data_IF_191097820740
#
_entry.id   IF_191097820740
#
_cell.length_a   1.000
_cell.length_b   1.000
_cell.length_c   1.000
_cell.angle_alpha   90.00
_cell.angle_beta   90.00
_cell.angle_gamma   90.00
#
_symmetry.space_group_name_H-M   'P 1'
#
loop_
_entity.id
_entity.type
_entity.pdbx_description
1 polymer ?
#
# COMPACT_ATOMS: atom_id res chain seq x y z
N UNK A 1 4.74 3.72 25.01
CA UNK A 1 6.00 4.10 26.06
C UNK A 1 6.55 5.03 26.37
N UNK A 2 7.36 5.31 27.19
CA UNK A 2 8.61 6.46 26.83
C UNK A 2 9.57 6.25 26.35
N UNK A 3 9.91 6.48 25.07
CA UNK A 3 11.18 5.51 24.79
C UNK A 3 12.56 6.68 25.42
N UNK A 4 13.28 5.90 25.71
CA UNK A 4 14.47 6.33 26.26
C UNK A 4 15.83 5.70 25.55
N UNK A 5 16.77 6.73 25.88
CA UNK A 5 18.55 6.10 25.18
C UNK A 5 18.26 4.69 26.01
N UNK A 6 18.21 3.81 26.94
CA UNK A 6 18.11 2.66 27.55
C UNK A 6 17.28 1.65 26.60
N UNK A 7 16.18 2.53 25.91
CA UNK A 7 15.03 1.46 25.12
C UNK A 7 16.10 0.63 24.09
N UNK A 8 15.40 -0.87 23.55
CA UNK A 8 16.05 -1.16 22.28
C UNK A 8 15.48 -0.95 21.12
N UNK A 9 16.04 -0.81 20.34
CA UNK A 9 15.89 -1.06 18.95
C UNK A 9 14.29 -1.64 18.53
N UNK A 10 14.17 -3.14 19.21
CA UNK A 10 12.43 -3.62 19.02
C UNK A 10 11.67 -2.62 19.75
N UNK A 11 12.01 -1.75 21.22
CA UNK A 11 10.87 -1.06 21.49
C UNK A 11 10.62 0.06 20.81
N UNK A 12 11.91 1.05 19.76
CA UNK A 12 11.29 1.38 18.77
C UNK A 12 10.38 1.07 18.03
N UNK A 13 11.25 0.33 17.26
CA UNK A 13 10.22 -0.51 16.27
C UNK A 13 8.32 -0.90 16.75
N UNK A 14 8.32 -1.28 17.69
CA UNK A 14 7.19 -1.99 17.91
C UNK A 14 6.28 -1.05 18.21
N UNK A 15 6.93 0.60 18.93
CA UNK A 15 5.87 1.85 19.02
C UNK A 15 5.64 2.38 17.68
N UNK A 16 6.90 2.60 16.84
CA UNK A 16 6.82 3.44 15.74
C UNK A 16 5.88 2.47 14.72
N UNK A 17 5.90 1.16 14.87
CA UNK A 17 5.19 0.70 13.62
C UNK A 17 3.64 0.47 14.22
N UNK A 18 3.53 0.33 15.59
CA UNK A 18 2.13 0.35 15.77
C UNK A 18 1.15 2.08 15.59
N UNK A 19 2.30 3.02 15.90
CA UNK A 19 1.37 3.94 15.55
C UNK A 19 1.12 3.85 13.96
N UNK A 20 2.35 3.70 13.03
CA UNK A 20 2.25 3.78 11.71
C UNK A 20 1.08 2.81 10.98
N UNK A 21 0.89 1.72 11.70
CA UNK A 21 0.20 0.99 11.31
C UNK A 21 -1.55 1.79 11.33
N UNK A 22 -1.61 2.17 12.42
CA UNK A 22 -3.11 3.27 12.40
C UNK A 22 -3.24 3.98 11.69
N UNK A 23 -2.42 4.51 11.25
CA UNK A 23 -2.05 6.05 10.68
C UNK A 23 -2.71 5.69 9.11
N UNK A 24 -2.14 4.69 8.40
CA UNK A 24 -2.19 3.95 7.76
C UNK A 24 -3.33 3.45 7.34
N UNK A 25 -4.25 2.85 8.07
CA UNK A 25 -5.55 1.58 8.20
C UNK A 25 -6.27 3.03 8.35
N UNK A 26 -5.97 3.85 9.17
CA UNK A 26 -7.20 5.57 9.25
C UNK A 26 -7.29 6.38 8.04
N UNK A 27 -6.01 6.58 7.55
CA UNK A 27 -5.69 7.34 5.94
C UNK A 27 -6.89 6.40 5.14
N UNK A 28 -6.23 5.23 4.50
CA UNK A 28 -6.51 4.44 3.37
C UNK A 28 -8.39 4.36 3.70
N UNK A 29 -8.77 4.05 5.07
CA UNK A 29 -10.22 3.68 5.50
C UNK A 29 -10.88 5.46 4.74
N UNK A 30 -10.60 6.83 5.20
CA UNK A 30 -10.83 7.59 4.69
C UNK A 30 -10.85 8.07 2.88
N UNK A 31 -9.64 7.99 2.44
CA UNK A 31 -9.95 7.57 0.85
C UNK A 31 -10.79 6.41 0.38
N UNK A 32 -10.72 5.43 0.91
CA UNK A 32 -11.73 4.74 0.30
C UNK A 32 -13.22 4.83 0.32
N UNK A 33 -13.58 5.75 1.39
CA UNK A 33 -14.63 6.22 1.42
C UNK A 33 -15.20 7.20 0.64
N UNK A 34 -14.18 7.69 -0.16
CA UNK A 34 -14.60 8.76 -1.74
C UNK A 34 -14.71 8.19 -2.65
N UNK A 35 -13.17 6.56 -2.66
CA UNK A 35 -13.34 6.21 -3.81
C UNK A 35 -14.40 5.33 -4.35
N UNK A 36 -14.74 4.76 -3.54
CA UNK A 36 -15.62 4.14 -3.70
C UNK A 36 -17.37 5.04 -3.54
N UNK A 37 -17.36 6.19 -3.21
CA UNK A 37 -18.06 7.13 -3.79
C UNK A 37 -17.97 7.54 -5.29
N UNK A 38 -17.07 7.91 -5.33
CA UNK A 38 -16.84 8.25 -6.96
C UNK A 38 -16.99 7.30 -7.83
N UNK A 39 -16.72 6.11 -7.47
CA UNK A 39 -16.94 4.86 -8.47
C UNK A 39 -18.25 4.21 -8.45
N UNK A 40 -19.31 4.69 -7.57
CA UNK A 40 -20.78 4.33 -7.88
C UNK A 40 -21.29 5.50 -8.85
N UNK A 41 -20.99 7.00 -8.36
CA UNK A 41 -21.49 7.68 -8.85
C UNK A 41 -20.57 8.08 -10.67
N UNK A 42 -19.56 6.77 -10.93
CA UNK A 42 -18.92 6.68 -12.52
C UNK A 42 -19.86 5.57 -13.13
N UNK A 43 -20.23 4.42 -12.45
CA UNK A 43 -20.81 3.04 -12.62
C UNK A 43 -22.57 2.86 -12.31
N UNK A 44 -23.29 3.74 -12.58
CA UNK A 44 -24.59 3.23 -12.16
C UNK A 44 -25.34 2.38 -11.97
N UNK A 45 -24.66 1.37 -12.56
CA UNK A 45 -24.91 -0.14 -12.69
C UNK A 45 -25.11 -0.43 -11.41
N UNK A 46 -23.89 -0.20 -10.58
CA UNK A 46 -23.30 -0.09 -9.01
C UNK A 46 -24.78 -0.01 -8.03
N UNK A 47 -25.34 1.01 -8.33
CA UNK A 47 -26.57 1.56 -7.32
C UNK A 47 -27.94 0.66 -7.31
N UNK A 48 -28.03 -0.35 -8.23
CA UNK A 48 -28.78 -1.66 -8.34
C UNK A 48 -28.37 -2.69 -7.40
N UNK A 49 -27.45 -2.34 -6.72
CA UNK A 49 -27.43 -3.51 -6.14
C UNK A 49 -27.55 -3.24 -4.45
N UNK A 50 -28.17 -1.69 -3.67
CA UNK A 50 -29.34 -2.38 -3.22
C UNK A 50 -28.44 -0.79 -1.88
N UNK A 51 -28.53 -1.05 -0.46
CA UNK A 51 -28.28 0.15 -0.22
C UNK A 51 -26.66 0.19 0.19
N UNK A 52 -25.91 0.36 -0.53
CA UNK A 52 -24.00 -0.09 -0.58
C UNK A 52 -23.51 0.86 0.80
N UNK A 53 -24.15 2.21 0.57
CA UNK A 53 -23.61 2.93 1.46
C UNK A 53 -23.41 2.96 3.05
N UNK A 54 -24.61 1.68 3.29
CA UNK A 54 -25.08 1.23 4.46
C UNK A 54 -24.17 0.30 4.83
N UNK A 55 -23.65 -0.61 4.06
CA UNK A 55 -22.96 -2.00 4.06
C UNK A 55 -21.88 -1.44 3.69
N UNK A 56 -20.97 -0.61 2.84
CA UNK A 56 -19.77 0.14 3.06
C UNK A 56 -19.45 0.52 4.65
N UNK A 57 -20.20 1.34 5.48
CA UNK A 57 -20.02 2.23 6.90
C UNK A 57 -19.87 1.14 7.62
N UNK A 58 -20.96 -0.13 7.46
CA UNK A 58 -20.44 -0.90 8.16
C UNK A 58 -19.65 -1.83 8.30
N UNK A 59 -19.33 -1.67 6.86
CA UNK A 59 -17.86 -3.10 6.77
C UNK A 59 -16.45 -2.63 7.14
N UNK A 60 -16.43 -0.63 6.90
CA UNK A 60 -15.19 0.20 7.41
C UNK A 60 -15.21 0.31 9.07
N UNK A 61 -16.55 0.51 9.67
CA UNK A 61 -16.40 0.79 11.52
C UNK A 61 -15.81 -0.31 11.38
N UNK A 62 -16.07 -1.58 11.00
CA UNK A 62 -15.86 -2.78 12.16
C UNK A 62 -14.11 -3.10 11.74
N UNK A 63 -13.94 -2.84 10.73
CA UNK A 63 -11.98 -2.66 10.36
C UNK A 63 -11.33 -1.45 11.27
N UNK A 64 -12.04 -0.59 11.56
CA UNK A 64 -11.71 0.54 12.30
C UNK A 64 -11.65 -0.05 14.14
N UNK A 65 -12.80 -0.63 14.14
CA UNK A 65 -12.96 -0.51 15.45
C UNK A 65 -11.35 -2.40 15.24
N UNK A 66 -11.57 -3.11 14.60
CA UNK A 66 -10.58 -4.50 14.56
C UNK A 66 -8.80 -4.36 14.78
N UNK A 67 -8.67 -2.83 13.69
CA UNK A 67 -7.66 -2.65 13.83
C UNK A 67 -6.97 -1.98 14.93
N UNK A 68 -7.89 -0.90 15.50
CA UNK A 68 -7.88 -0.13 16.81
C UNK A 68 -7.39 -1.40 18.02
N UNK A 69 -8.05 -2.33 18.37
CA UNK A 69 -7.72 -2.94 19.27
C UNK A 69 -6.42 -3.92 19.55
N UNK A 70 -5.61 -3.72 18.15
CA UNK A 70 -4.25 -4.55 17.84
C UNK A 70 -3.15 -3.70 18.50
N UNK A 71 -2.26 -4.27 19.45
CA UNK A 71 -1.62 -3.93 20.63
C UNK A 71 0.11 -3.91 20.40
N UNK A 72 0.59 -5.30 19.26
CA UNK A 72 1.80 -5.08 18.95
C UNK A 72 2.17 -5.57 17.47
N UNK A 73 3.64 -5.88 17.07
CA UNK A 73 3.62 -5.96 15.95
C UNK A 73 2.83 -7.24 15.79
N UNK A 74 3.23 -8.40 16.20
CA UNK A 74 2.95 -9.81 16.28
C UNK A 74 1.10 -9.98 15.82
N UNK A 75 0.01 -9.04 16.72
CA UNK A 75 -1.41 -9.28 16.12
C UNK A 75 -1.43 -8.63 14.68
N UNK A 76 -0.85 -7.60 14.26
CA UNK A 76 -0.85 -6.67 13.16
C UNK A 76 -0.32 -7.24 11.70
N UNK A 77 0.73 -8.25 11.90
CA UNK A 77 1.37 -9.34 10.98
C UNK A 77 0.43 -10.29 10.91
N UNK A 78 -0.22 -10.84 11.98
CA UNK A 78 -1.85 -11.63 11.91
C UNK A 78 -2.64 -11.66 10.96
N UNK A 79 -3.04 -10.26 11.32
CA UNK A 79 -4.22 -9.85 11.22
C UNK A 79 -4.29 -9.66 9.63
N UNK A 80 -2.80 -8.67 9.17
CA UNK A 80 -2.37 -8.25 7.96
C UNK A 80 -2.66 -9.76 7.03
N UNK A 81 -2.22 -10.52 7.49
CA UNK A 81 -2.09 -11.88 6.32
C UNK A 81 -3.60 -12.51 6.55
N UNK A 82 -4.43 -11.96 7.33
CA UNK A 82 -5.47 -13.36 7.58
C UNK A 82 -6.68 -12.11 7.04
N UNK A 83 -6.28 -10.84 6.64
CA UNK A 83 -7.33 -9.96 5.73
C UNK A 83 -6.49 -9.27 4.55
N UNK A 84 -5.22 -10.02 4.21
CA UNK A 84 -4.55 -10.23 2.85
C UNK A 84 -5.47 -10.09 1.32
N UNK A 85 -5.32 -9.26 0.32
CA UNK A 85 -5.62 -9.39 -0.79
C UNK A 85 -4.93 -9.61 -1.88
N UNK A 86 -3.96 -9.99 -2.47
CA UNK A 86 -3.07 -9.85 -3.66
C UNK A 86 -4.19 -10.17 -4.69
N UNK A 87 -4.52 -8.79 -5.60
CA UNK A 87 -4.96 -8.71 -6.65
C UNK A 87 -4.73 -9.67 -7.73
N UNK A 88 -2.95 -9.20 -7.97
CA UNK A 88 -2.37 -10.60 -8.94
C UNK A 88 -2.48 -11.43 -8.59
N UNK A 89 -2.54 -12.27 -7.51
CA UNK A 89 -2.86 -13.40 -7.45
C UNK A 89 -4.38 -14.01 -7.49
N UNK A 90 -4.75 -12.84 -7.18
CA UNK A 90 -6.60 -13.41 -7.15
C UNK A 90 -7.10 -12.98 -8.51
N UNK A 91 -7.01 -12.38 -8.81
CA UNK A 91 -7.81 -11.46 -9.77
C UNK A 91 -7.11 -11.59 -11.35
N UNK A 92 -5.99 -11.51 -11.14
CA UNK A 92 -5.37 -11.74 -12.63
C UNK A 92 -4.41 -12.78 -12.57
N UNK A 93 -4.65 -13.88 -12.10
CA UNK A 93 -4.09 -15.42 -12.70
C UNK A 93 -3.80 -15.58 -13.99
N UNK A 94 -2.34 -15.83 -13.83
CA UNK A 94 -1.87 -16.52 -15.04
C UNK A 94 -1.53 -15.42 -15.82
N UNK A 95 -1.89 -14.27 -16.03
CA UNK A 95 -2.04 -13.22 -17.21
C UNK A 95 -3.15 -13.16 -17.47
N UNK A 96 -4.40 -13.16 -16.44
CA UNK A 96 -5.86 -13.63 -17.26
C UNK A 96 -6.78 -13.12 -15.96
N UNK A 97 -7.85 -12.30 -16.71
CA UNK A 97 -8.56 -11.66 -15.43
C UNK A 97 -9.38 -13.25 -14.98
N UNK A 98 -9.42 -13.00 -13.63
CA UNK A 98 -9.98 -14.36 -13.01
C UNK A 98 -11.83 -13.55 -12.61
N UNK A 99 -12.72 -13.86 -13.68
CA UNK A 99 -14.11 -13.84 -13.94
C UNK A 99 -14.44 -14.81 -12.60
N UNK A 100 -13.79 -16.05 -12.25
CA UNK A 100 -14.37 -17.24 -11.29
C UNK A 100 -14.01 -16.65 -10.01
N UNK A 101 -13.03 -15.38 -9.10
CA UNK A 101 -13.09 -14.94 -7.98
C UNK A 101 -14.07 -14.05 -7.69
N UNK A 102 -14.63 -13.17 -9.20
CA UNK A 102 -15.90 -12.35 -8.70
C UNK A 102 -16.79 -12.83 -8.49
N UNK A 103 -17.06 -14.72 -9.57
CA UNK A 103 -18.45 -15.38 -9.28
C UNK A 103 -18.54 -15.77 -7.72
N UNK A 104 -17.13 -16.45 -7.38
CA UNK A 104 -16.97 -16.86 -5.96
C UNK A 104 -17.28 -15.90 -5.20
N UNK A 105 -16.95 -14.93 -5.32
CA UNK A 105 -17.88 -14.07 -4.05
C UNK A 105 -19.40 -13.79 -3.95
N UNK A 106 -19.51 -13.24 -5.17
CA UNK A 106 -21.18 -13.43 -4.92
C UNK A 106 -21.52 -14.92 -4.57
N UNK A 107 -21.43 -15.73 -5.40
CA UNK A 107 -22.05 -16.76 -4.50
C UNK A 107 -22.01 -17.48 -3.05
N UNK A 108 -20.70 -16.66 -2.40
CA UNK A 108 -20.71 -16.92 -1.12
C UNK A 108 -21.86 -15.84 -0.47
N UNK A 109 -22.60 -14.88 -0.99
CA UNK A 109 -23.74 -14.18 -0.68
C UNK A 109 -22.65 -12.82 -0.24
N UNK A 110 -21.35 -12.63 -0.41
CA UNK A 110 -20.83 -11.39 -0.06
C UNK A 110 -21.39 -10.29 -1.51
N UNK A 111 -21.56 -8.39 -0.93
CA UNK A 111 -22.16 -7.97 -1.42
C UNK A 111 -21.08 -7.62 -2.43
N UNK A 112 -21.40 -6.68 -3.25
CA UNK A 112 -20.19 -6.32 -4.33
C UNK A 112 -19.36 -4.82 -3.53
N UNK A 113 -19.96 -4.32 -2.35
CA UNK A 113 -19.56 -3.19 -1.69
C UNK A 113 -18.53 -3.87 -0.87
N UNK A 114 -19.09 -4.82 -0.58
CA UNK A 114 -18.17 -5.53 0.87
C UNK A 114 -17.29 -6.01 0.11
N UNK A 115 -16.76 -6.59 -1.62
CA UNK A 115 -16.05 -7.25 -2.10
C UNK A 115 -14.76 -6.05 -2.47
N UNK A 116 -15.28 -4.97 -2.60
CA UNK A 116 -14.61 -4.16 -3.35
C UNK A 116 -14.13 -3.33 -2.01
N UNK A 117 -14.54 -3.62 -0.48
CA UNK A 117 -13.97 -2.54 0.98
C UNK A 117 -12.50 -3.90 0.40
N UNK A 118 -12.62 -5.65 0.83
CA UNK A 118 -12.15 -6.49 0.93
C UNK A 118 -10.73 -6.49 -0.34
N UNK A 119 -10.84 -6.19 -1.27
CA UNK A 119 -10.07 -6.03 -2.65
C UNK A 119 -9.20 -4.92 -1.86
N UNK A 120 -9.94 -4.08 -1.78
CA UNK A 120 -8.66 -2.49 -1.71
C UNK A 120 -7.79 -2.45 -0.42
N UNK A 121 -8.59 -2.82 1.18
CA UNK A 121 -8.00 -2.68 1.97
C UNK A 121 -7.28 -4.39 2.42
N UNK A 122 -7.44 -5.51 1.68
CA UNK A 122 -6.77 -6.72 0.94
C UNK A 122 -5.20 -6.40 0.56
N UNK A 123 -5.32 -5.41 -0.32
CA UNK A 123 -4.01 -4.72 -0.74
C UNK A 123 -3.36 -3.72 0.26
N UNK A 124 -3.87 -3.21 1.06
CA UNK A 124 -3.00 -2.57 1.80
C UNK A 124 -2.68 -3.22 3.06
N UNK A 125 -3.39 -4.88 3.04
CA UNK A 125 -2.78 -5.43 4.27
C UNK A 125 -1.86 -6.15 3.98
N UNK A 126 -1.39 -6.48 2.55
CA UNK A 126 -0.72 -7.27 2.02
C UNK A 126 0.72 -6.40 1.98
N UNK A 127 0.53 -5.41 1.62
CA UNK A 127 1.55 -4.75 1.14
C UNK A 127 2.34 -4.12 2.91
N UNK A 128 1.24 -3.68 3.91
CA UNK A 128 1.81 -4.22 5.33
C UNK A 128 2.20 -5.07 5.67
N UNK A 129 2.26 -5.96 5.32
CA UNK A 129 2.61 -7.58 5.80
C UNK A 129 4.31 -7.68 5.06
N UNK A 130 4.19 -7.25 4.04
CA UNK A 130 5.27 -7.36 2.93
C UNK A 130 6.54 -6.43 3.77
N UNK A 131 6.00 -5.14 4.20
CA UNK A 131 7.41 -4.07 4.93
C UNK A 131 7.51 -4.73 6.22
N UNK A 132 5.99 -5.34 7.00
CA UNK A 132 6.59 -5.95 8.44
C UNK A 132 7.77 -6.88 8.72
N UNK A 133 7.39 -7.62 6.93
CA UNK A 133 8.52 -8.86 6.70
C UNK A 133 9.94 -8.41 6.53
N UNK A 134 10.42 -6.88 5.98
CA UNK A 134 11.32 -6.21 5.63
C UNK A 134 11.81 -5.41 7.03
N UNK A 135 11.31 -4.74 8.17
CA UNK A 135 11.22 -4.38 9.17
C UNK A 135 11.87 -5.44 9.89
N UNK A 136 11.62 -6.88 10.15
CA UNK A 136 11.80 -7.67 11.20
C UNK A 136 13.58 -8.23 10.57
N UNK A 137 13.89 -8.34 9.52
CA UNK A 137 15.35 -8.48 8.39
C UNK A 137 16.34 -7.40 9.31
N UNK A 138 15.14 -5.85 9.03
CA UNK A 138 16.44 -4.65 9.12
C UNK A 138 16.56 -5.11 11.09
N UNK A 139 15.93 -4.81 11.66
CA UNK A 139 15.89 -5.23 13.17
C UNK A 139 17.01 -6.34 13.70
N UNK A 140 16.65 -7.91 12.67
CA UNK A 140 17.91 -8.67 12.56
C UNK A 140 19.23 -8.44 12.56
N UNK A 141 19.09 -7.68 11.50
CA UNK A 141 20.63 -7.31 11.39
C UNK A 141 21.29 -6.17 11.69
N UNK A 142 20.75 -5.10 12.66
CA UNK A 142 21.46 -4.25 13.65
C UNK A 142 21.78 -4.83 15.02
N UNK A 143 20.85 -5.62 15.27
CA UNK A 143 20.48 -6.04 16.66
C UNK A 143 19.19 -6.05 17.63
N UNK A 144 17.94 -6.26 17.23
CA UNK A 144 17.01 -6.16 18.41
C UNK A 144 16.82 -6.03 19.18
N UNK A 145 17.88 -6.02 20.17
CA UNK A 145 18.00 -6.30 21.68
C UNK A 145 19.07 -4.72 21.90
N UNK A 146 19.79 -4.41 20.63
CA UNK A 146 21.03 -3.27 20.87
C UNK A 146 20.47 -2.22 21.67
N UNK A 147 20.46 -1.07 22.34
CA UNK A 147 20.39 0.10 22.82
C UNK A 147 20.38 1.33 21.69
N UNK A 148 19.42 1.95 21.74
CA UNK A 148 19.25 2.95 21.19
C UNK A 148 20.25 4.04 21.25
N UNK A 149 21.13 4.33 22.28
CA UNK A 149 22.27 4.41 22.27
C UNK A 149 23.48 4.57 21.51
N UNK A 150 23.64 2.96 21.41
CA UNK A 150 24.63 2.09 20.21
C UNK A 150 24.20 2.32 18.52
N UNK A 151 23.02 2.83 18.57
CA UNK A 151 22.60 2.78 17.13
C UNK A 151 22.44 4.18 16.25
N UNK A 152 23.60 4.45 15.70
CA UNK A 152 24.08 5.45 14.66
C UNK A 152 22.68 5.51 14.05
N UNK A 153 22.50 6.96 14.26
CA UNK A 153 20.98 7.11 13.12
C UNK A 153 21.56 7.51 11.26
N UNK A 154 22.51 7.14 10.98
CA UNK A 154 23.48 6.99 9.93
C UNK A 154 23.65 5.60 9.62
N UNK A 155 23.30 4.74 10.38
CA UNK A 155 23.32 3.25 9.58
C UNK A 155 21.89 2.73 9.62
N UNK A 156 21.44 3.06 10.74
CA UNK A 156 19.64 2.86 10.49
C UNK A 156 19.06 3.83 8.65
N UNK A 157 19.91 5.17 9.08
CA UNK A 157 19.22 5.66 7.26
C UNK A 157 19.79 4.72 5.91
N UNK A 158 21.16 4.34 5.94
CA UNK A 158 21.64 3.20 5.45
C UNK A 158 20.83 2.16 5.20
N UNK A 159 20.22 1.19 6.23
CA UNK A 159 19.67 0.35 6.38
C UNK A 159 18.46 0.23 5.28
N UNK A 160 17.83 1.51 5.88
CA UNK A 160 16.44 2.01 5.37
C UNK A 160 16.31 2.30 3.36
N UNK A 161 17.44 2.87 3.57
CA UNK A 161 17.34 3.35 2.15
C UNK A 161 17.94 1.96 1.05
N UNK A 162 18.98 1.22 1.69
CA UNK A 162 19.12 -0.19 0.82
C UNK A 162 17.97 -1.12 0.90
N UNK A 163 16.79 -1.34 2.23
CA UNK A 163 15.81 -1.98 1.32
C UNK A 163 14.98 -1.02 0.67
N UNK A 164 14.86 0.07 0.65
CA UNK A 164 13.66 0.81 -0.67
C UNK A 164 14.13 0.46 -2.02
N UNK A 165 15.48 0.59 -1.96
CA UNK A 165 16.30 0.53 -3.21
C UNK A 165 15.82 -0.50 -4.59
N UNK A 166 15.68 -1.47 -4.05
CA UNK A 166 15.02 -2.45 -5.01
C UNK A 166 13.76 -2.02 -5.57
N UNK A 167 12.81 -1.48 -4.63
CA UNK A 167 11.54 -1.41 -4.77
C UNK A 167 10.94 -0.25 -5.81
N UNK A 168 12.13 0.94 -5.38
CA UNK A 168 12.27 1.92 -6.14
C UNK A 168 12.74 1.85 -7.35
N UNK A 169 13.90 1.04 -8.08
CA UNK A 169 14.17 0.81 -8.77
C UNK A 169 13.51 -0.22 -9.97
N UNK A 170 12.68 -0.72 -9.42
CA UNK A 170 11.37 -1.20 -10.30
C UNK A 170 10.62 -0.98 -10.87
N UNK A 171 10.08 0.54 -9.86
CA UNK A 171 9.48 1.90 -10.46
C UNK A 171 10.10 2.53 -11.62
N UNK A 172 11.10 2.84 -11.26
CA UNK A 172 12.44 3.27 -12.57
C UNK A 172 11.82 2.57 -13.52
N UNK A 173 12.80 0.80 -13.76
CA UNK A 173 13.01 0.57 -15.15
C UNK A 173 10.98 0.12 -15.60
N UNK A 174 10.26 0.30 -14.56
CA UNK A 174 8.71 0.36 -15.17
C UNK A 174 8.50 1.56 -15.71
N UNK A 175 8.54 3.05 -15.27
CA UNK A 175 8.12 3.76 -15.84
C UNK A 175 8.98 4.59 -16.90
N UNK A 176 10.37 3.84 -17.39
CA UNK A 176 11.71 4.21 -18.08
C UNK A 176 10.65 3.16 -19.60
N UNK A 177 9.78 2.17 -19.24
CA UNK A 177 9.54 0.99 -20.91
C UNK A 177 8.71 1.68 -21.59
N UNK A 178 7.69 2.91 -20.82
CA UNK A 178 6.93 3.37 -21.67
C UNK A 178 7.56 5.33 -22.08
N UNK A 179 7.05 5.17 -22.95
CA UNK A 179 7.85 7.00 -23.45
C UNK A 179 7.01 8.57 -22.99
N UNK A 180 5.43 7.86 -22.89
CA UNK A 180 4.61 8.68 -22.41
C UNK A 180 4.95 8.70 -20.41
N UNK A 181 4.87 7.56 -20.26
CA UNK A 181 5.11 7.91 -18.58
C UNK A 181 6.92 8.49 -18.19
N UNK A 182 7.62 7.91 -19.41
CA UNK A 182 9.00 8.76 -18.98
C UNK A 182 8.54 9.96 -18.74
N UNK A 183 8.04 10.51 -19.88
CA UNK A 183 8.08 11.76 -20.44
C UNK A 183 7.61 13.19 -18.95
N UNK A 184 6.67 12.40 -18.53
CA UNK A 184 5.78 13.27 -16.93
C UNK A 184 6.34 12.15 -15.90
N UNK A 185 6.80 11.32 -15.12
CA UNK A 185 7.11 11.19 -13.96
C UNK A 185 8.64 10.34 -13.62
N UNK A 186 9.96 10.52 -14.36
CA UNK A 186 10.65 9.30 -14.94
C UNK A 186 11.51 10.53 -13.98
N UNK A 187 11.34 12.21 -13.47
CA UNK A 187 12.49 12.89 -13.00
C UNK A 187 12.40 12.54 -11.35
N UNK A 188 10.94 12.25 -10.72
CA UNK A 188 10.00 12.08 -9.87
C UNK A 188 10.65 10.38 -9.42
N UNK A 189 10.44 9.67 -10.47
CA UNK A 189 11.01 8.44 -10.11
C UNK A 189 12.09 7.87 -9.79
N UNK A 190 13.32 8.81 -10.26
CA UNK A 190 14.60 8.47 -10.03
C UNK A 190 15.33 9.20 -8.64
N UNK A 191 14.48 10.59 -8.56
CA UNK A 191 14.43 11.56 -6.62
C UNK A 191 14.05 10.30 -5.73
N UNK A 192 12.99 9.56 -5.84
CA UNK A 192 12.78 8.72 -4.78
C UNK A 192 13.85 7.63 -4.36
N UNK A 193 14.67 6.97 -5.03
CA UNK A 193 15.82 6.54 -5.05
C UNK A 193 16.98 7.09 -4.44
N UNK A 194 17.12 8.18 -5.31
CA UNK A 194 18.90 9.09 -5.32
C UNK A 194 18.69 10.43 -4.58
N UNK A 195 17.05 10.94 -3.86
CA UNK A 195 17.11 11.87 -2.79
C UNK A 195 17.22 11.30 -1.23
N UNK A 196 18.79 11.88 -0.35
CA UNK A 196 18.92 11.49 0.61
C UNK A 196 17.54 11.90 1.70
N UNK A 197 16.78 13.15 1.20
CA UNK A 197 15.88 13.69 2.04
C UNK A 197 14.16 12.58 1.87
N UNK A 198 14.08 12.01 3.13
CA UNK A 198 12.90 11.18 3.20
C UNK A 198 11.93 12.06 2.82
N UNK A 199 11.69 13.00 3.09
CA UNK A 199 9.95 13.79 3.08
C UNK A 199 10.51 14.42 1.46
N UNK A 200 11.29 14.33 0.68
CA UNK A 200 11.33 14.87 -0.44
C UNK A 200 10.85 13.37 -1.12
N UNK A 201 11.43 11.67 -0.97
CA UNK A 201 11.50 10.62 -1.24
C UNK A 201 9.36 10.65 -1.42
N UNK A 202 9.30 11.37 0.07
CA UNK A 202 7.77 10.77 -0.10
C UNK A 202 7.32 11.96 -1.15
N UNK A 203 7.51 13.25 -1.24
CA UNK A 203 6.66 14.24 -2.05
C UNK A 203 6.95 13.89 -3.54
N UNK A 204 7.85 12.93 -3.90
CA UNK A 204 8.44 12.36 -5.48
C UNK A 204 7.03 11.19 -5.19
N UNK A 205 6.88 10.24 -4.52
CA UNK A 205 5.64 8.99 -4.78
C UNK A 205 4.28 9.64 -4.67
N UNK A 206 4.46 10.84 -4.05
CA UNK A 206 2.83 11.46 -4.33
C UNK A 206 2.60 12.26 -5.51
N UNK A 207 3.76 12.48 -6.25
CA UNK A 207 3.85 12.86 -7.55
C UNK A 207 3.66 11.78 -8.49
N UNK A 208 4.11 10.71 -8.82
CA UNK A 208 4.36 9.40 -9.52
C UNK A 208 2.73 9.01 -9.16
N UNK A 209 2.51 8.19 -8.12
CA UNK A 209 1.12 8.10 -7.70
C UNK A 209 0.01 9.05 -8.21
N UNK A 210 -0.15 10.54 -8.29
CA UNK A 210 -0.92 11.65 -8.66
C UNK A 210 -1.09 11.03 -10.14
N UNK A 211 0.25 10.86 -10.99
CA UNK A 211 0.08 10.82 -12.32
C UNK A 211 -0.72 9.86 -12.77
N UNK A 212 -0.26 8.23 -12.40
CA UNK A 212 -1.00 6.62 -12.17
C UNK A 212 -2.74 6.68 -11.77
N UNK A 213 -3.10 7.60 -10.55
CA UNK A 213 -3.96 7.55 -10.31
C UNK A 213 -4.98 8.29 -10.35
N UNK A 214 -4.82 9.37 -11.77
CA UNK A 214 -5.46 10.60 -11.73
C UNK A 214 -5.54 10.39 -13.32
N UNK A 215 -4.39 10.29 -13.71
CA UNK A 215 -4.73 10.66 -15.58
C UNK A 215 -4.15 9.54 -16.27
N UNK A 216 -3.43 8.70 -15.85
CA UNK A 216 -3.75 7.25 -16.65
C UNK A 216 -4.56 5.93 -16.62
N UNK A 217 -5.45 6.57 -15.01
CA UNK A 217 -6.53 5.86 -14.83
C UNK A 217 -7.47 6.15 -15.53
N UNK A 218 -7.60 7.19 -15.61
CA UNK A 218 -8.79 7.30 -16.79
C UNK A 218 -8.45 7.34 -18.09
N UNK A 219 -7.23 7.29 -18.88
CA UNK A 219 -7.21 6.87 -19.98
C UNK A 219 -7.33 5.22 -20.23
N UNK A 220 -6.87 4.48 -19.12
CA UNK A 220 -7.03 3.00 -19.34
C UNK A 220 -8.54 2.91 -19.32
N UNK A 221 -9.20 3.70 -18.53
CA UNK A 221 -11.12 3.41 -18.70
C UNK A 221 -11.94 3.87 -19.39
N UNK A 222 -11.11 5.06 -20.28
CA UNK A 222 -12.07 5.21 -21.47
C UNK A 222 -11.57 4.03 -22.86
N UNK A 223 -10.82 3.33 -22.34
CA UNK A 223 -10.43 2.38 -23.74
C UNK A 223 -11.33 0.84 -23.23
N UNK A 224 -11.82 0.91 -22.08
CA UNK A 224 -13.48 0.32 -21.82
C UNK A 224 -14.60 0.56 -21.76
N UNK A 225 -14.45 0.24 -22.76
CA UNK A 225 -16.46 0.91 -23.01
C UNK A 225 -17.86 -0.13 -23.25
N UNK A 226 -17.12 -1.61 -22.78
CA UNK A 226 -17.80 -2.67 -23.02
C UNK A 226 -17.43 -4.11 -21.99
N UNK A 227 -18.06 -4.77 -21.19
CA UNK A 227 -17.68 -5.95 -20.77
C UNK A 227 -16.68 -7.05 -21.52
N UNK A 228 -17.12 -7.34 -22.93
CA UNK A 228 -15.58 -7.73 -24.06
C UNK A 228 -14.57 -6.91 -23.69
N UNK A 229 -14.80 -5.78 -23.33
CA UNK A 229 -13.36 -5.33 -23.68
C UNK A 229 -12.60 -5.44 -22.67
N UNK A 230 -12.38 -5.88 -21.25
CA UNK A 230 -12.04 -6.60 -20.01
C UNK A 230 -11.83 -7.70 -20.53
N UNK A 231 -12.22 -8.49 -21.92
CA UNK A 231 -12.24 -9.87 -22.14
C UNK A 231 -10.84 -10.19 -23.29
N UNK A 232 -10.17 -8.95 -23.58
CA UNK A 232 -9.07 -8.78 -24.44
C UNK A 232 -8.16 -8.44 -24.05
N UNK A 233 -6.99 -9.79 -24.04
CA UNK A 233 -5.67 -10.15 -23.65
C UNK A 233 -4.36 -8.55 -23.87
N UNK A 234 -4.78 -7.71 -24.61
CA UNK A 234 -4.41 -6.41 -24.21
C UNK A 234 -4.27 -5.75 -23.44
N UNK A 235 -5.72 -5.00 -23.20
CA UNK A 235 -6.46 -4.62 -21.64
C UNK A 235 -6.35 -5.46 -20.98
N UNK A 236 -6.19 -6.52 -20.44
CA UNK A 236 -5.82 -7.48 -19.74
C UNK A 236 -4.62 -7.13 -18.99
N UNK A 237 -3.36 -7.56 -19.98
CA UNK A 237 -2.27 -6.98 -19.81
C UNK A 237 -2.16 -5.63 -19.17
N UNK A 238 -2.40 -4.59 -19.52
CA UNK A 238 -1.92 -3.12 -19.51
C UNK A 238 -3.14 -2.98 -17.69
N UNK A 239 -4.12 -3.70 -17.47
CA UNK A 239 -4.54 -3.86 -16.25
C UNK A 239 -3.75 -4.18 -15.54
N UNK A 240 -2.82 -5.59 -15.59
CA UNK A 240 -1.75 -5.90 -14.72
C UNK A 240 -0.92 -5.14 -14.34
N UNK A 241 -0.34 -4.67 -15.58
CA UNK A 241 0.74 -4.08 -15.67
C UNK A 241 0.45 -2.42 -14.60
N UNK A 242 -0.58 -2.05 -14.90
CA UNK A 242 -1.19 -0.92 -13.89
C UNK A 242 -1.37 -1.52 -12.34
N UNK A 243 -1.57 -2.33 -11.96
CA UNK A 243 -2.18 -3.25 -10.63
C UNK A 243 -1.11 -3.37 -10.06
N UNK A 244 0.03 -3.91 -11.15
CA UNK A 244 1.73 -4.35 -10.01
C UNK A 244 2.05 -2.13 -9.96
N UNK A 245 2.22 -1.58 -10.65
CA UNK A 245 3.01 -0.25 -10.31
C UNK A 245 2.06 0.50 -9.43
N UNK A 246 0.88 0.52 -9.30
CA UNK A 246 0.25 1.08 -8.38
C UNK A 246 0.87 -0.13 -6.92
N UNK A 247 0.55 -1.26 -6.67
CA UNK A 247 0.98 -2.04 -5.23
C UNK A 247 2.50 -1.29 -5.11
N UNK A 248 2.89 -1.12 -6.01
CA UNK A 248 4.57 -0.68 -5.57
C UNK A 248 5.02 0.63 -5.02
N UNK A 249 3.98 1.55 -6.02
CA UNK A 249 3.69 2.96 -5.36
C UNK A 249 3.09 3.06 -4.18
N UNK A 250 2.37 1.97 -3.68
CA UNK A 250 1.71 1.83 -2.24
C UNK A 250 2.50 1.63 -1.20
N UNK A 251 3.80 0.64 -1.66
CA UNK A 251 4.76 -0.21 -0.89
C UNK A 251 5.75 1.45 -0.36
N UNK A 252 5.88 1.81 -1.85
CA UNK A 252 7.04 3.07 -1.07
C UNK A 252 6.38 3.98 -0.69
N UNK A 253 5.27 4.76 -0.78
CA UNK A 253 4.48 5.71 0.69
C UNK A 253 4.89 5.06 2.11
N UNK A 254 4.08 3.82 1.97
CA UNK A 254 4.23 3.25 3.19
C UNK A 254 5.40 2.87 4.00
N UNK A 255 6.73 2.43 3.54
CA UNK A 255 7.96 2.35 3.91
C UNK A 255 8.48 3.83 4.05
N UNK A 256 7.96 4.39 3.67
CA UNK A 256 9.19 6.14 3.40
C UNK A 256 8.75 6.94 4.90
N UNK A 257 6.96 6.87 4.89
CA UNK A 257 6.06 7.14 6.00
C UNK A 257 6.81 6.02 7.53
N UNK A 258 6.77 4.69 7.31
CA UNK A 258 7.57 4.42 8.21
C UNK A 258 8.95 4.53 8.82
N UNK A 259 9.92 4.60 7.75
CA UNK A 259 11.18 4.85 7.62
C UNK A 259 11.47 6.56 8.08
N UNK A 260 10.25 7.54 7.89
CA UNK A 260 10.52 8.50 8.57
C UNK A 260 10.36 9.09 10.10
N UNK A 261 9.10 8.33 10.09
CA UNK A 261 8.74 8.10 11.73
C UNK A 261 9.39 6.94 12.46
N UNK A 262 10.88 6.00 12.00
CA UNK A 262 11.77 5.38 12.66
C UNK A 262 12.73 6.71 13.06
N UNK A 263 13.35 7.20 11.99
CA UNK A 263 14.71 7.98 12.06
C UNK A 263 14.20 9.35 13.03
N UNK A 264 12.83 9.98 12.88
CA UNK A 264 12.85 10.93 13.34
C UNK A 264 12.57 10.80 15.41
N UNK A 265 12.18 9.63 15.58
CA UNK A 265 11.58 9.03 16.67
C UNK A 265 13.09 8.43 17.18
N UNK A 266 14.00 8.15 16.72
CA UNK A 266 15.23 7.33 16.93
C UNK A 266 16.37 8.89 17.15
N UNK A 267 16.02 9.92 16.38
CA UNK A 267 16.76 11.10 16.79
C UNK A 267 16.40 11.85 17.86
N UNK A 268 15.18 11.97 18.10
CA UNK A 268 14.67 12.40 19.28
C UNK A 268 15.22 12.00 20.55
N UNK A 269 14.87 10.31 20.18
CA UNK A 269 15.79 9.68 21.41
C UNK A 269 16.86 9.86 21.75
N UNK A 270 17.88 9.44 21.06
CA UNK A 270 19.49 9.50 20.87
C UNK A 270 20.30 11.10 21.18
#
# INVERSE_FOLDING_TARGET
>A
MLLTKQSTLKDLTNEVVLKWFKEIINERIKQLRTELQQLMNQMPMLGQFGNVNAEMGQSIDQIKIETGYLKNIGEIKAYSKSHSFNTNDNLFKNNNFSFETITQFLQQGESIPKMLIKIQLGETFATISKILEKIEILDQKIGQDETLANISSEDLNYLLSKTLEPVAQDLINFVSKNRSDADNVLPEAMAILNNPNWEEKQKNVDIVDRYFSKFKVSALFNNLMSPEDLEKRENQSELIEYSQVLGTLHYLDYFIKLAEELLKTAKNVG
#
